data_IF_840974536594
#
_entry.id   IF_840974536594
#
_cell.length_a   1.000
_cell.length_b   1.000
_cell.length_c   1.000
_cell.angle_alpha   90.00
_cell.angle_beta   90.00
_cell.angle_gamma   90.00
#
_symmetry.space_group_name_H-M   'P 1'
#
loop_
_entity.id
_entity.type
_entity.pdbx_description
1 polymer ?
#
# COMPACT_ATOMS: atom_id res chain seq x y z
N UNK A 1 -11.44 -19.67 9.04
CA UNK A 1 -12.12 -18.99 7.63
C UNK A 1 -11.71 -17.36 7.39
N UNK A 2 -11.12 -16.53 8.15
CA UNK A 2 -9.93 -15.60 7.39
C UNK A 2 -9.61 -15.60 5.95
N UNK A 3 -8.83 -17.09 5.94
CA UNK A 3 -8.15 -17.12 4.82
C UNK A 3 -9.15 -17.12 3.82
N UNK A 4 -10.00 -17.95 3.48
CA UNK A 4 -11.13 -18.53 2.97
C UNK A 4 -11.93 -17.26 2.47
N UNK A 5 -12.21 -16.34 3.49
CA UNK A 5 -12.58 -14.76 2.93
C UNK A 5 -12.06 -14.30 2.30
N UNK A 6 -11.06 -14.27 2.38
CA UNK A 6 -9.87 -13.39 1.92
C UNK A 6 -9.37 -13.88 0.30
N UNK A 7 -9.20 -15.10 -0.09
CA UNK A 7 -9.56 -15.88 -1.27
C UNK A 7 -10.61 -15.85 -1.88
N UNK A 8 -11.89 -15.67 -1.77
CA UNK A 8 -13.25 -15.86 -1.92
C UNK A 8 -13.55 -14.25 -2.54
N UNK A 9 -13.23 -13.21 -1.33
CA UNK A 9 -13.24 -11.63 -1.71
C UNK A 9 -12.59 -11.40 -2.94
N UNK A 10 -11.23 -11.97 -2.54
CA UNK A 10 -10.18 -11.25 -4.01
C UNK A 10 -10.59 -11.86 -5.18
N UNK A 11 -11.20 -13.18 -5.13
CA UNK A 11 -11.37 -14.27 -6.72
C UNK A 11 -12.72 -13.47 -6.98
N UNK A 12 -13.49 -12.67 -6.30
CA UNK A 12 -15.29 -12.40 -6.57
C UNK A 12 -14.52 -11.14 -7.37
N UNK A 13 -13.79 -9.91 -6.88
CA UNK A 13 -13.32 -8.86 -7.17
C UNK A 13 -12.60 -9.24 -8.81
N UNK A 14 -11.55 -10.26 -8.69
CA UNK A 14 -10.97 -10.29 -10.23
C UNK A 14 -12.10 -10.50 -11.05
N UNK A 15 -13.20 -11.59 -10.55
CA UNK A 15 -13.93 -12.11 -11.65
C UNK A 15 -14.93 -10.27 -12.53
N UNK A 16 -14.92 -10.13 -11.24
CA UNK A 16 -15.72 -8.22 -11.12
C UNK A 16 -15.20 -7.54 -12.49
N UNK A 17 -13.53 -7.36 -11.97
CA UNK A 17 -12.73 -6.70 -13.37
C UNK A 17 -12.79 -7.23 -14.48
N UNK A 18 -12.69 -8.76 -14.57
CA UNK A 18 -12.57 -9.34 -16.10
C UNK A 18 -14.13 -8.65 -16.75
N UNK A 19 -15.01 -9.13 -16.03
CA UNK A 19 -16.27 -8.68 -16.30
C UNK A 19 -16.78 -7.45 -17.14
N UNK A 20 -16.23 -6.27 -16.17
CA UNK A 20 -16.25 -5.14 -16.48
C UNK A 20 -14.84 -4.57 -17.81
N UNK A 21 -14.18 -5.32 -17.88
CA UNK A 21 -13.30 -4.41 -18.36
C UNK A 21 -13.27 -5.52 -19.94
N UNK A 22 -13.98 -6.80 -20.16
CA UNK A 22 -15.24 -7.02 -21.10
C UNK A 22 -16.09 -5.99 -21.93
N UNK A 23 -16.62 -6.02 -20.64
CA UNK A 23 -17.68 -4.56 -20.90
C UNK A 23 -17.52 -3.57 -21.77
N UNK A 24 -16.31 -3.06 -21.31
CA UNK A 24 -16.00 -1.94 -21.67
C UNK A 24 -15.24 -2.00 -23.18
N UNK A 25 -14.40 -2.83 -23.62
CA UNK A 25 -14.14 -3.37 -24.19
C UNK A 25 -15.24 -3.66 -26.10
N UNK A 26 -16.21 -3.94 -25.48
CA UNK A 26 -17.42 -4.14 -26.05
C UNK A 26 -17.95 -3.24 -26.25
N UNK A 27 -17.99 -1.70 -25.92
CA UNK A 27 -18.38 -0.95 -26.03
C UNK A 27 -17.80 0.16 -26.60
N UNK A 28 -16.70 -0.05 -26.83
CA UNK A 28 -15.56 1.51 -27.16
C UNK A 28 -13.94 0.34 -27.00
N UNK A 29 -13.69 0.63 -28.60
CA UNK A 29 -12.27 0.22 -29.12
C UNK A 29 -11.15 0.97 -27.96
N UNK A 30 -10.10 0.10 -27.63
CA UNK A 30 -9.23 0.21 -26.73
C UNK A 30 -8.27 1.45 -26.72
N UNK A 31 -8.10 2.18 -28.18
CA UNK A 31 -7.77 3.48 -28.41
C UNK A 31 -8.57 4.83 -27.46
N UNK A 32 -10.28 4.35 -27.63
CA UNK A 32 -11.20 5.54 -27.04
C UNK A 32 -10.98 5.31 -25.15
N UNK A 33 -10.64 3.97 -24.93
CA UNK A 33 -10.53 3.71 -23.19
C UNK A 33 -9.31 4.69 -22.67
N UNK A 34 -8.67 5.40 -23.96
CA UNK A 34 -7.27 6.27 -23.06
C UNK A 34 -7.60 7.33 -22.30
N UNK A 35 -9.08 7.44 -21.72
CA UNK A 35 -9.53 8.81 -21.04
C UNK A 35 -9.76 9.08 -19.39
N UNK A 36 -9.58 9.62 -18.99
CA UNK A 36 -9.29 9.98 -17.39
C UNK A 36 -10.25 9.21 -16.80
N UNK A 37 -11.74 8.64 -17.31
CA UNK A 37 -12.41 8.37 -16.85
C UNK A 37 -13.55 7.20 -17.87
N UNK A 38 -12.78 5.86 -17.90
CA UNK A 38 -13.43 4.96 -18.91
C UNK A 38 -15.19 4.97 -18.69
N UNK A 39 -15.37 4.55 -17.54
CA UNK A 39 -16.40 4.13 -16.84
C UNK A 39 -17.41 4.84 -17.44
N UNK A 40 -17.06 6.17 -17.03
CA UNK A 40 -17.98 7.81 -16.99
C UNK A 40 -18.73 7.51 -18.75
N UNK A 41 -17.35 7.78 -19.51
CA UNK A 41 -17.04 7.92 -21.17
C UNK A 41 -18.22 6.66 -21.47
N UNK A 42 -18.26 5.56 -21.38
CA UNK A 42 -18.95 4.68 -21.45
C UNK A 42 -20.38 4.83 -21.12
N UNK A 43 -20.40 4.85 -19.62
CA UNK A 43 -22.11 5.32 -19.71
C UNK A 43 -22.67 6.88 -19.79
N UNK A 44 -21.80 7.71 -20.90
CA UNK A 44 -22.59 8.64 -21.27
C UNK A 44 -22.54 8.09 -22.63
N UNK A 45 -21.68 7.16 -23.42
CA UNK A 45 -22.35 6.79 -25.06
C UNK A 45 -23.56 6.33 -24.57
N UNK A 46 -23.79 5.24 -23.55
CA UNK A 46 -25.03 4.17 -23.76
C UNK A 46 -26.16 5.17 -22.71
N UNK A 47 -26.22 5.99 -22.41
CA UNK A 47 -27.43 6.50 -21.49
C UNK A 47 -27.46 7.81 -21.62
N UNK A 48 -26.53 8.59 -22.94
CA UNK A 48 -26.31 10.00 -22.15
C UNK A 48 -25.62 10.37 -21.18
N UNK A 49 -25.80 11.82 -21.76
CA UNK A 49 -24.86 12.47 -20.61
C UNK A 49 -24.61 12.58 -19.38
N UNK A 50 -26.26 12.46 -18.91
CA UNK A 50 -26.96 12.30 -17.83
C UNK A 50 -26.40 10.53 -16.77
N UNK A 51 -26.39 9.65 -17.31
CA UNK A 51 -25.83 8.40 -17.36
C UNK A 51 -23.93 8.73 -16.94
N UNK A 52 -23.19 9.48 -17.72
CA UNK A 52 -21.80 9.87 -17.07
C UNK A 52 -22.18 10.81 -16.42
N UNK A 53 -22.76 11.43 -15.69
CA UNK A 53 -23.08 12.48 -14.55
C UNK A 53 -23.32 11.17 -13.25
N UNK A 54 -24.33 10.50 -13.64
CA UNK A 54 -24.65 9.51 -12.17
C UNK A 54 -22.94 8.69 -11.94
N UNK A 55 -22.47 7.88 -13.41
CA UNK A 55 -21.38 6.69 -12.54
C UNK A 55 -20.41 8.20 -12.13
N UNK A 56 -20.20 9.20 -12.56
CA UNK A 56 -19.32 10.21 -12.21
C UNK A 56 -19.58 10.55 -10.35
N UNK A 57 -20.74 10.36 -9.95
CA UNK A 57 -21.02 10.83 -8.80
C UNK A 57 -21.12 9.31 -8.06
N UNK A 58 -21.29 8.42 -8.46
CA UNK A 58 -21.18 6.91 -7.82
C UNK A 58 -19.37 6.75 -7.58
N UNK A 59 -18.34 7.26 -8.47
CA UNK A 59 -17.36 6.99 -8.56
C UNK A 59 -16.69 7.77 -7.56
N UNK A 60 -17.19 8.71 -7.14
CA UNK A 60 -16.88 10.31 -6.01
C UNK A 60 -17.22 9.44 -5.04
N UNK A 61 -18.27 8.87 -4.35
CA UNK A 61 -18.82 8.39 -3.49
C UNK A 61 -18.00 7.19 -2.95
N UNK A 62 -17.69 6.41 -3.94
CA UNK A 62 -16.73 5.15 -3.54
C UNK A 62 -15.19 5.39 -3.40
N UNK A 63 -14.77 6.82 -3.93
CA UNK A 63 -13.23 7.33 -3.85
C UNK A 63 -13.06 7.82 -2.22
N UNK A 64 -14.71 8.34 -2.12
CA UNK A 64 -14.49 9.33 -0.62
C UNK A 64 -14.43 7.74 0.36
N UNK A 65 -15.31 6.91 -0.05
CA UNK A 65 -15.30 5.82 1.39
C UNK A 65 -14.14 5.05 1.23
N UNK A 66 -13.42 4.72 0.38
CA UNK A 66 -11.79 4.41 -0.23
C UNK A 66 -10.90 5.35 0.99
N UNK A 67 -10.81 6.39 0.77
CA UNK A 67 -10.31 7.40 1.13
C UNK A 67 -10.43 7.20 2.86
N UNK A 68 -11.54 7.28 3.27
CA UNK A 68 -11.76 7.20 4.52
C UNK A 68 -11.39 5.93 5.04
N UNK A 69 -11.90 4.68 4.59
CA UNK A 69 -11.00 3.30 4.61
C UNK A 69 -9.52 3.35 5.64
N UNK A 70 -8.45 3.78 4.42
CA UNK A 70 -6.96 4.58 4.59
C UNK A 70 -6.76 5.19 5.54
N UNK A 71 -7.67 6.34 5.83
CA UNK A 71 -7.60 6.90 6.78
C UNK A 71 -7.05 6.50 8.34
N UNK A 72 -8.51 5.22 8.15
CA UNK A 72 -8.28 4.54 9.49
C UNK A 72 -7.45 3.45 9.63
N UNK A 73 -6.88 2.84 9.04
CA UNK A 73 -5.73 1.50 8.58
C UNK A 73 -4.37 2.06 8.46
N UNK A 74 -4.01 3.36 7.78
CA UNK A 74 -2.82 3.50 7.74
C UNK A 74 -2.00 4.42 9.04
N UNK A 75 -2.78 5.14 9.83
CA UNK A 75 -2.32 6.14 10.97
C UNK A 75 -1.90 4.55 12.19
N UNK A 76 -2.52 4.01 12.04
CA UNK A 76 -2.72 2.38 12.88
C UNK A 76 -1.13 1.86 12.69
N UNK A 77 -0.85 1.39 11.76
CA UNK A 77 0.81 1.03 10.76
C UNK A 77 1.61 2.12 11.51
N UNK A 78 1.88 3.45 11.52
CA UNK A 78 2.97 4.51 12.09
C UNK A 78 3.11 4.49 13.51
N UNK A 79 1.49 4.44 14.13
CA UNK A 79 1.19 4.33 15.35
C UNK A 79 2.12 2.83 16.21
N UNK A 80 2.06 2.04 15.43
CA UNK A 80 2.60 0.43 16.09
C UNK A 80 3.91 0.65 15.67
N UNK A 81 4.88 0.92 14.82
CA UNK A 81 5.94 1.61 14.41
C UNK A 81 6.66 2.33 15.42
N UNK A 82 5.67 3.20 15.97
CA UNK A 82 5.92 4.36 17.38
C UNK A 82 6.06 3.45 18.36
N UNK A 83 5.06 2.68 18.56
CA UNK A 83 5.13 1.44 19.84
C UNK A 83 6.63 0.71 19.95
N UNK A 84 6.81 -0.23 18.46
CA UNK A 84 8.49 -0.46 18.49
C UNK A 84 9.48 0.18 18.41
N UNK A 85 9.61 1.78 18.83
CA UNK A 85 10.55 2.50 18.47
C UNK A 85 11.38 2.75 17.14
N UNK A 86 10.45 2.31 16.25
CA UNK A 86 11.38 2.04 15.10
C UNK A 86 11.49 3.40 14.32
N UNK A 87 10.89 4.66 14.95
CA UNK A 87 10.82 5.80 13.84
C UNK A 87 11.45 7.06 15.26
N UNK A 88 11.64 8.09 14.48
CA UNK A 88 12.08 9.50 15.62
C UNK A 88 10.47 9.99 16.11
N UNK A 89 10.60 10.60 17.15
CA UNK A 89 9.60 11.21 17.22
C UNK A 89 8.49 9.93 18.39
N UNK A 90 8.94 8.66 18.52
CA UNK A 90 8.10 7.62 18.75
C UNK A 90 7.21 7.97 19.66
N UNK A 91 7.69 8.86 20.99
CA UNK A 91 6.73 9.30 21.86
C UNK A 91 5.61 9.79 21.67
N UNK A 92 5.53 10.78 20.60
CA UNK A 92 4.20 11.71 19.94
C UNK A 92 3.89 10.79 19.27
N UNK A 93 4.05 10.21 18.75
CA UNK A 93 3.30 9.08 17.61
C UNK A 93 2.42 8.05 18.33
N UNK A 94 2.93 7.26 19.00
CA UNK A 94 2.56 6.43 20.43
C UNK A 94 1.31 6.13 21.20
N UNK A 95 0.85 7.73 20.84
CA UNK A 95 -0.01 8.01 21.99
C UNK A 95 -1.91 8.00 21.33
N UNK A 96 -2.48 7.28 21.76
CA UNK A 96 -3.74 7.11 22.08
C UNK A 96 -4.42 8.67 22.69
N UNK A 97 -5.06 9.06 22.21
CA UNK A 97 -6.67 9.74 22.68
C UNK A 97 -7.66 8.87 23.51
N UNK A 98 -8.03 10.09 24.21
CA UNK A 98 -9.24 9.31 25.49
C UNK A 98 -10.20 8.12 24.37
N UNK A 99 -10.22 8.46 23.35
CA UNK A 99 -11.40 7.20 22.37
C UNK A 99 -10.61 5.67 21.86
N UNK A 100 -9.44 6.03 21.99
CA UNK A 100 -8.42 4.59 21.24
C UNK A 100 -7.84 5.25 20.30
N UNK A 101 -7.95 6.50 19.53
CA UNK A 101 -7.46 6.77 18.73
C UNK A 101 -6.29 7.40 18.59
N UNK A 102 -5.07 6.99 17.19
CA UNK A 102 -3.84 7.55 17.57
C UNK A 102 -3.89 9.09 16.93
N UNK A 103 -4.45 10.06 17.35
CA UNK A 103 -4.53 10.74 16.67
C UNK A 103 -3.06 12.11 15.84
N UNK A 104 -1.98 11.71 17.02
CA UNK A 104 -1.09 12.00 15.99
C UNK A 104 -0.81 11.58 14.99
N UNK A 105 -0.76 10.31 14.66
CA UNK A 105 -0.11 9.26 13.58
C UNK A 105 -1.40 10.08 12.34
N UNK A 106 -2.58 9.83 13.02
CA UNK A 106 -3.67 10.86 11.83
C UNK A 106 -3.09 11.77 11.36
N UNK A 107 -3.25 12.62 12.31
CA UNK A 107 -2.94 14.12 11.54
C UNK A 107 -1.61 14.22 10.48
N UNK A 108 -0.26 13.45 11.02
CA UNK A 108 0.84 13.21 10.18
C UNK A 108 0.02 12.77 9.01
N UNK A 109 -0.94 11.72 8.84
CA UNK A 109 -0.83 11.39 7.90
C UNK A 109 -1.90 12.23 7.14
N UNK A 110 -2.68 12.37 7.50
CA UNK A 110 -3.57 13.68 6.53
C UNK A 110 -3.35 14.77 6.50
N UNK A 111 -2.23 15.34 6.72
CA UNK A 111 -1.35 16.27 6.37
C UNK A 111 -0.25 16.19 5.18
N UNK A 112 0.17 14.98 5.33
CA UNK A 112 1.57 14.52 4.49
C UNK A 112 0.12 13.91 3.17
N UNK A 113 -1.08 13.57 2.78
CA UNK A 113 -2.22 12.86 2.51
C UNK A 113 -2.57 14.24 1.09
N UNK A 114 -2.75 15.29 1.75
CA UNK A 114 -3.01 16.94 1.92
C UNK A 114 -1.89 17.38 0.91
N UNK A 115 -0.53 17.44 1.73
CA UNK A 115 0.19 17.50 0.35
C UNK A 115 0.81 17.34 -0.67
N UNK A 116 0.48 15.82 -0.69
CA UNK A 116 0.80 14.86 -2.11
C UNK A 116 -0.25 15.34 -3.02
N UNK A 117 -1.68 15.55 -2.37
CA UNK A 117 -2.85 16.09 -2.86
C UNK A 117 -3.05 17.55 -3.72
N UNK A 118 -2.14 18.35 -2.89
CA UNK A 118 -2.02 19.64 -3.96
C UNK A 118 -0.96 19.69 -4.95
N UNK A 119 0.19 18.57 -4.61
CA UNK A 119 1.25 18.44 -5.97
C UNK A 119 0.65 18.42 -7.01
N UNK A 120 -1.04 17.99 -7.36
CA UNK A 120 -2.10 17.68 -8.94
C UNK A 120 -0.71 16.53 -9.51
N UNK A 121 -0.03 15.65 -9.02
CA UNK A 121 0.83 14.89 -9.59
C UNK A 121 0.64 13.47 -9.70
N UNK A 122 -0.72 13.18 -9.81
CA UNK A 122 -1.72 11.77 -9.24
C UNK A 122 -1.16 10.37 -10.04
N UNK A 123 -0.23 10.63 -11.58
CA UNK A 123 -0.13 9.15 -11.97
C UNK A 123 1.61 9.01 -11.56
N UNK A 124 2.26 9.92 -11.26
CA UNK A 124 3.71 10.17 -10.43
C UNK A 124 3.28 9.32 -8.80
N UNK A 125 2.46 9.70 -8.26
CA UNK A 125 2.09 9.29 -7.09
C UNK A 125 1.85 7.89 -7.11
N UNK A 126 0.90 7.34 -8.02
CA UNK A 126 0.42 6.40 -7.95
C UNK A 126 1.54 5.42 -8.56
N UNK A 127 2.42 5.65 -9.60
CA UNK A 127 3.39 4.84 -9.70
C UNK A 127 4.75 4.84 -8.70
N UNK A 128 4.80 5.37 -8.31
CA UNK A 128 5.93 5.07 -6.87
C UNK A 128 5.09 4.33 -5.69
N UNK A 129 3.72 4.95 -5.67
CA UNK A 129 3.05 4.08 -4.46
C UNK A 129 3.15 1.83 -5.19
N UNK A 130 2.68 2.10 -6.24
CA UNK A 130 2.49 0.50 -7.38
C UNK A 130 3.75 -0.22 -7.24
N UNK A 131 5.13 0.89 -7.31
CA UNK A 131 6.87 0.21 -7.53
C UNK A 131 6.62 -0.47 -6.13
N UNK A 132 6.92 0.80 -5.18
CA UNK A 132 6.75 -0.06 -3.48
C UNK A 132 5.90 -1.10 -3.10
N UNK A 133 4.94 -0.94 -3.33
CA UNK A 133 4.02 -1.90 -2.90
C UNK A 133 4.02 -3.45 -3.21
N UNK A 134 4.34 -3.43 -4.79
CA UNK A 134 4.77 -4.42 -5.13
C UNK A 134 6.47 -5.26 -4.92
N UNK A 135 7.54 -4.35 -4.98
CA UNK A 135 8.57 -4.72 -4.35
C UNK A 135 8.04 -5.27 -2.45
N UNK A 136 7.56 -4.65 -1.94
CA UNK A 136 7.36 -5.58 -0.61
C UNK A 136 6.46 -6.75 -0.68
N UNK A 137 5.49 -6.97 -1.48
CA UNK A 137 4.64 -7.96 -1.92
C UNK A 137 5.97 -9.25 -2.53
N UNK A 138 6.78 -9.00 -3.49
CA UNK A 138 7.72 -9.80 -4.30
C UNK A 138 8.69 -10.59 -2.99
N UNK A 139 9.34 -9.10 -1.65
CA UNK A 139 9.95 -9.85 -0.38
C UNK A 139 9.45 -10.49 0.34
N UNK A 140 7.94 -10.59 0.39
CA UNK A 140 7.15 -11.46 1.18
C UNK A 140 6.95 -12.46 1.06
N UNK A 141 6.42 -12.88 -0.33
CA UNK A 141 6.52 -13.83 -1.10
C UNK A 141 7.75 -14.67 -0.49
N UNK A 142 9.10 -13.87 -1.16
CA UNK A 142 10.17 -14.88 -0.98
C UNK A 142 10.15 -14.91 0.48
N UNK A 143 9.67 -14.45 1.53
CA UNK A 143 10.00 -14.52 2.97
C UNK A 143 9.48 -16.41 3.49
N UNK A 144 8.08 -15.90 2.55
CA UNK A 144 7.13 -17.19 2.79
C UNK A 144 8.13 -18.11 2.47
N UNK A 145 8.73 -18.43 1.67
CA UNK A 145 9.44 -19.34 1.25
C UNK A 145 10.31 -20.15 1.83
N UNK A 146 11.25 -19.01 2.40
CA UNK A 146 12.51 -18.90 3.31
C UNK A 146 11.95 -19.28 4.93
N UNK A 147 10.65 -18.86 5.14
CA UNK A 147 10.24 -19.58 6.57
C UNK A 147 9.87 -20.97 6.60
N UNK A 148 9.29 -21.29 5.17
CA UNK A 148 9.24 -22.31 5.16
C UNK A 148 10.03 -23.79 5.63
N UNK A 149 11.41 -23.04 5.02
CA UNK A 149 12.78 -23.95 4.58
C UNK A 149 13.27 -23.98 6.23
N UNK A 150 13.45 -22.62 7.25
CA UNK A 150 14.03 -21.99 8.59
C UNK A 150 13.26 -22.92 9.51
N UNK A 151 12.09 -22.91 9.29
CA UNK A 151 10.86 -23.73 10.23
C UNK A 151 10.15 -24.64 9.94
N UNK A 152 10.35 -25.01 9.29
CA UNK A 152 9.38 -26.76 8.98
C UNK A 152 8.50 -27.10 9.72
N UNK A 153 8.65 -27.10 10.58
CA UNK A 153 7.74 -28.01 12.15
C UNK A 153 6.69 -26.91 12.65
N UNK A 154 6.99 -25.17 12.37
CA UNK A 154 5.89 -24.45 12.67
C UNK A 154 4.35 -24.76 12.31
N UNK A 155 3.74 -24.67 13.63
CA UNK A 155 2.14 -24.97 13.24
C UNK A 155 1.65 -23.74 12.25
N UNK A 156 0.98 -24.32 11.44
CA UNK A 156 0.59 -23.47 10.61
C UNK A 156 -1.21 -23.16 10.04
N UNK A 157 -2.31 -22.57 10.74
CA UNK A 157 -3.36 -22.80 10.42
C UNK A 157 -3.31 -23.30 9.29
N UNK A 158 -3.01 -22.05 8.05
CA UNK A 158 -3.25 -21.94 6.74
C UNK A 158 -2.03 -23.07 5.97
N UNK A 159 -2.11 -23.92 4.79
CA UNK A 159 -1.44 -24.19 3.80
C UNK A 159 -1.90 -24.21 3.08
N UNK A 160 -0.59 -23.08 2.38
CA UNK A 160 -0.80 -22.83 0.48
C UNK A 160 -1.11 -23.55 -0.11
N UNK A 161 -1.85 -23.93 -0.88
CA UNK A 161 -1.87 -25.16 -1.98
C UNK A 161 -0.92 -25.30 -2.97
N UNK A 162 -0.77 -26.32 -3.36
CA UNK A 162 0.17 -26.20 -4.58
C UNK A 162 1.73 -25.55 -4.63
N UNK A 163 2.55 -25.96 -3.23
CA UNK A 163 3.48 -25.00 -2.98
C UNK A 163 4.31 -25.94 -3.14
N UNK A 164 5.73 -25.27 -3.90
CA UNK A 164 6.46 -24.10 -3.69
C UNK A 164 5.35 -23.53 -5.46
N UNK A 165 4.74 -23.73 -5.86
CA UNK A 165 4.04 -22.99 -7.40
C UNK A 165 3.71 -21.81 -6.99
N UNK A 166 2.60 -21.72 -6.31
CA UNK A 166 1.46 -20.43 -6.32
C UNK A 166 2.56 -19.08 -6.15
N UNK A 167 3.76 -19.75 -4.78
CA UNK A 167 4.62 -18.67 -4.52
C UNK A 167 5.55 -18.44 -5.38
N UNK A 168 6.10 -19.38 -6.47
CA UNK A 168 6.78 -18.83 -7.30
C UNK A 168 6.30 -18.34 -8.86
N UNK A 169 5.23 -18.35 -8.95
CA UNK A 169 4.12 -17.21 -9.60
C UNK A 169 3.81 -16.14 -8.95
N UNK A 170 3.64 -16.09 -8.15
CA UNK A 170 3.48 -14.72 -7.25
C UNK A 170 4.58 -13.77 -7.29
N UNK A 171 6.24 -14.67 -6.99
CA UNK A 171 7.21 -13.55 -7.59
C UNK A 171 7.58 -13.27 -8.95
N UNK A 172 7.25 -14.47 -9.87
CA UNK A 172 7.36 -14.13 -10.95
C UNK A 172 6.78 -12.83 -11.75
N UNK A 173 5.68 -13.24 -11.25
CA UNK A 173 4.47 -12.18 -11.69
C UNK A 173 4.49 -10.60 -10.82
N UNK A 174 5.23 -10.80 -10.16
CA UNK A 174 5.98 -8.91 -8.58
C UNK A 174 7.18 -8.73 -9.79
N UNK A 175 8.03 -9.35 -9.58
CA UNK A 175 9.07 -8.76 -10.38
C UNK A 175 9.21 -8.68 -11.81
N UNK A 176 8.00 -9.22 -12.50
CA UNK A 176 7.25 -8.84 -13.98
C UNK A 176 6.97 -7.44 -13.61
N UNK A 177 6.24 -7.10 -12.46
CA UNK A 177 6.13 -5.30 -12.56
C UNK A 177 6.65 -4.68 -12.34
N UNK A 178 7.88 -4.95 -10.86
CA UNK A 178 8.85 -4.22 -10.87
C UNK A 178 9.91 -3.68 -12.20
N UNK A 179 10.21 -5.19 -12.51
CA UNK A 179 11.28 -5.30 -13.85
C UNK A 179 10.70 -4.19 -14.59
N UNK A 180 9.25 -4.07 -15.06
CA UNK A 180 8.26 -3.44 -15.84
C UNK A 180 8.44 -2.18 -16.14
N UNK A 181 8.11 -1.66 -14.49
CA UNK A 181 7.86 0.07 -14.41
C UNK A 181 9.56 0.58 -14.42
N UNK A 182 10.63 -0.60 -14.13
CA UNK A 182 12.02 -0.09 -13.88
C UNK A 182 12.38 0.19 -15.67
N UNK A 183 12.58 -0.61 -16.35
CA UNK A 183 13.36 -1.49 -17.19
C UNK A 183 12.75 -0.53 -18.52
N UNK A 184 11.03 -0.92 -18.59
CA UNK A 184 10.34 -0.74 -20.04
C UNK A 184 9.40 0.45 -20.03
N UNK A 185 9.15 1.23 -18.38
CA UNK A 185 8.15 2.02 -18.37
C UNK A 185 8.55 3.94 -18.78
N UNK A 186 9.75 3.41 -19.78
CA UNK A 186 10.78 4.73 -20.37
C UNK A 186 11.16 5.59 -19.18
N UNK A 187 12.32 6.85 -19.46
CA UNK A 187 13.48 7.45 -18.67
C UNK A 187 12.51 8.16 -17.51
N UNK A 188 11.48 8.47 -17.85
CA UNK A 188 10.83 9.11 -16.52
C UNK A 188 10.35 8.59 -15.39
N UNK A 189 9.72 7.08 -15.48
CA UNK A 189 8.80 5.83 -14.55
C UNK A 189 10.36 5.36 -14.09
N UNK A 190 11.68 5.11 -14.85
CA UNK A 190 12.55 5.10 -14.15
C UNK A 190 13.35 5.67 -13.05
N UNK A 191 13.28 7.03 -13.10
CA UNK A 191 13.42 7.78 -12.48
C UNK A 191 12.73 8.04 -11.10
N UNK A 192 11.38 7.66 -11.30
CA UNK A 192 10.35 7.67 -10.23
C UNK A 192 10.89 6.30 -9.11
N UNK A 193 10.74 5.49 -9.91
CA UNK A 193 11.26 4.11 -9.69
C UNK A 193 12.59 4.17 -8.45
N UNK A 194 13.19 4.75 -8.97
CA UNK A 194 14.77 4.95 -8.71
C UNK A 194 14.49 6.05 -7.27
N UNK A 195 13.66 7.08 -7.28
CA UNK A 195 13.61 8.03 -6.02
C UNK A 195 12.66 6.97 -5.56
N UNK A 196 11.61 5.96 -5.63
CA UNK A 196 10.94 4.92 -5.11
C UNK A 196 12.02 4.43 -3.89
N UNK A 197 12.77 3.54 -4.39
CA UNK A 197 14.08 2.97 -3.92
C UNK A 197 14.52 4.03 -2.38
N UNK A 198 15.66 4.99 -3.18
CA UNK A 198 16.07 6.11 -2.39
C UNK A 198 14.78 6.61 -0.99
N UNK A 199 14.08 7.19 -1.16
CA UNK A 199 12.66 7.08 -0.28
C UNK A 199 12.57 5.49 0.82
N UNK A 200 12.48 4.89 0.33
CA UNK A 200 12.63 3.23 0.93
C UNK A 200 13.94 3.54 1.57
N UNK A 201 14.85 3.58 1.40
CA UNK A 201 16.25 3.50 1.72
C UNK A 201 16.37 4.50 3.01
N UNK A 202 16.06 5.79 2.34
CA UNK A 202 15.72 6.82 4.02
C UNK A 202 15.31 5.65 5.29
N UNK A 203 14.47 5.54 5.22
CA UNK A 203 13.92 4.41 6.55
C UNK A 203 14.67 3.77 6.81
N UNK A 204 16.34 3.47 6.73
CA UNK A 204 17.04 2.78 7.31
C UNK A 204 18.10 3.95 8.13
N UNK A 205 18.35 4.69 8.09
CA UNK A 205 19.06 5.84 8.51
C UNK A 205 17.75 6.63 9.70
N UNK A 206 16.63 6.41 9.12
CA UNK A 206 15.92 6.87 10.29
C UNK A 206 15.55 5.70 11.58
N UNK A 207 15.43 4.79 11.24
CA UNK A 207 15.51 3.35 12.11
C UNK A 207 16.63 3.78 13.00
N UNK A 208 18.25 3.76 12.51
CA UNK A 208 19.21 4.01 13.28
C UNK A 208 19.12 5.65 14.18
N UNK A 209 18.78 6.58 13.55
CA UNK A 209 18.05 7.70 14.61
C UNK A 209 17.39 6.94 15.56
N UNK A 210 16.46 7.08 15.04
CA UNK A 210 15.40 5.77 16.38
C UNK A 210 16.19 5.19 17.39
N UNK A 211 16.65 4.35 17.14
CA UNK A 211 17.29 3.43 17.82
C UNK A 211 18.49 3.92 18.68
N UNK A 212 19.47 4.87 18.50
CA UNK A 212 20.55 5.92 18.67
C UNK A 212 19.70 6.54 20.02
N UNK A 213 18.37 7.24 19.41
CA UNK A 213 17.59 8.23 20.66
C UNK A 213 17.23 7.08 22.52
N UNK A 214 16.47 5.99 21.44
CA UNK A 214 15.92 4.89 22.24
C UNK A 214 17.59 4.81 23.44
N UNK A 215 18.38 4.13 22.78
CA UNK A 215 19.89 3.84 23.78
C UNK A 215 20.59 5.21 24.39
N UNK A 216 19.87 6.68 24.09
CA UNK A 216 20.66 7.71 24.91
C UNK A 216 19.44 7.67 26.14
N UNK A 217 18.05 7.40 25.50
CA UNK A 217 17.21 6.95 27.10
C UNK A 217 17.50 6.39 28.24
N UNK A 218 17.58 5.31 27.70
CA UNK A 218 17.91 4.13 28.17
C UNK A 218 19.40 4.41 29.56
N UNK A 219 20.22 4.39 28.88
CA UNK A 219 21.21 5.15 29.18
C UNK A 219 21.60 6.26 30.68
N UNK A 220 20.18 7.49 30.10
CA UNK A 220 20.06 8.37 31.30
C UNK A 220 19.39 7.85 32.25
N UNK A 221 18.10 6.88 32.00
CA UNK A 221 17.38 6.46 33.17
C UNK A 221 18.30 5.50 34.22
N UNK A 222 19.20 4.66 33.48
CA UNK A 222 20.07 3.73 34.61
C UNK A 222 21.00 4.49 35.12
N UNK A 223 21.61 5.68 34.56
CA UNK A 223 22.09 6.59 35.68
C UNK A 223 21.58 7.61 36.70
N UNK A 224 20.34 7.48 36.74
CA UNK A 224 19.47 8.16 37.62
C UNK A 224 19.16 7.15 38.58
N UNK A 225 18.98 5.93 38.59
CA UNK A 225 18.74 4.72 39.49
C UNK A 225 19.82 4.85 39.81
N UNK A 226 20.83 4.75 39.78
CA UNK A 226 21.96 4.40 40.60
C UNK A 226 22.87 5.79 41.46
N UNK A 227 21.99 6.94 41.18
CA UNK A 227 22.16 8.18 41.68
C UNK A 227 21.09 8.24 43.16
N UNK A 228 20.01 7.78 43.11
CA UNK A 228 19.13 7.50 44.16
C UNK A 228 18.78 6.77 44.97
#
# INVERSE_FOLDING_TARGET
DLPKAIVGGLSAVMAVYLIINVAYLWVLPANELTVANPAAAIAAKLFGDMGGKIVTAGILISVFGCANGYLLTGPRVLYTLGQQKSIPGYKTISVLNKNNVPANATLIMAVLASLYALSGQFDLLTDLSMFAIWSFYVLTFIGVIKLRKSQPDLYRPYKVPMYPVIPCIAIAGGLFVVLNQLLFAGMTNTIISLAGVVVTLIGLPLYNLAQKQVAKEEGSNSTEKKTA
#
